data_IF_414667565886
#
_entry.id   IF_414667565886
#
_cell.length_a   1.000
_cell.length_b   1.000
_cell.length_c   1.000
_cell.angle_alpha   90.00
_cell.angle_beta   90.00
_cell.angle_gamma   90.00
#
_symmetry.space_group_name_H-M   'P 1'
#
loop_
_entity.id
_entity.type
_entity.pdbx_description
1 polymer ?
#
# COMPACT_ATOMS: atom_id res chain seq x y z
N UNK A 1 -5.79 -21.48 7.61
CA UNK A 1 -4.51 -20.18 7.56
C UNK A 1 -5.12 -19.50 6.42
N UNK A 2 -5.21 -18.27 6.60
CA UNK A 2 -5.78 -17.23 5.32
C UNK A 2 -4.73 -17.45 4.13
N UNK A 3 -4.99 -17.32 2.86
CA UNK A 3 -3.78 -17.05 2.11
C UNK A 3 -3.41 -15.64 1.92
N UNK A 4 -1.75 -15.52 1.89
CA UNK A 4 -1.65 -14.56 1.50
C UNK A 4 -1.23 -13.78 0.19
N UNK A 5 -2.11 -12.96 0.12
CA UNK A 5 -1.79 -12.71 -1.20
C UNK A 5 -0.48 -12.16 -1.93
N UNK A 6 0.65 -12.63 -1.79
CA UNK A 6 1.79 -12.38 -2.41
C UNK A 6 1.85 -11.87 -3.57
N UNK A 7 2.21 -10.36 -4.26
CA UNK A 7 2.12 -10.09 -5.45
C UNK A 7 3.44 -10.37 -5.99
N UNK A 8 3.38 -11.64 -6.37
CA UNK A 8 4.52 -12.25 -7.54
C UNK A 8 4.29 -11.48 -8.61
N UNK A 9 5.12 -10.43 -9.05
CA UNK A 9 4.63 -9.80 -10.35
C UNK A 9 4.86 -10.79 -11.40
N UNK A 10 3.90 -11.27 -12.03
CA UNK A 10 4.21 -12.42 -12.78
C UNK A 10 4.00 -12.18 -13.96
N UNK A 11 5.67 -12.31 -14.54
CA UNK A 11 6.25 -12.44 -15.55
C UNK A 11 5.62 -13.81 -16.19
N UNK A 12 4.32 -13.79 -17.17
CA UNK A 12 3.57 -14.56 -17.44
C UNK A 12 3.08 -14.09 -18.48
N UNK A 13 3.49 -14.25 -19.58
CA UNK A 13 3.51 -13.54 -21.18
C UNK A 13 1.90 -14.38 -21.48
N UNK A 14 0.70 -13.82 -21.68
CA UNK A 14 -0.39 -14.62 -22.03
C UNK A 14 -1.09 -13.42 -22.69
N UNK A 15 -1.25 -13.65 -24.50
CA UNK A 15 -1.75 -13.03 -25.27
C UNK A 15 -3.47 -12.98 -24.70
N UNK A 16 -3.03 -12.01 -24.73
CA UNK A 16 -4.85 -11.12 -25.26
C UNK A 16 -4.73 -9.56 -25.63
N UNK A 17 -5.08 -8.93 -26.85
CA UNK A 17 -4.83 -7.60 -27.47
C UNK A 17 -5.71 -6.89 -27.13
N UNK A 18 -6.05 -5.52 -26.40
CA UNK A 18 -6.53 -5.03 -26.34
C UNK A 18 -5.46 -3.52 -26.31
N UNK A 19 -5.10 -2.52 -26.97
CA UNK A 19 -4.56 -1.77 -26.81
C UNK A 19 -5.35 -0.42 -26.70
N UNK A 20 -5.47 0.18 -25.68
CA UNK A 20 -6.24 1.47 -24.99
C UNK A 20 -4.95 2.69 -24.90
N UNK A 21 -4.80 2.49 -26.43
CA UNK A 21 -3.87 4.18 -26.43
C UNK A 21 -4.71 5.40 -25.76
N UNK A 22 -3.46 5.87 -24.70
CA UNK A 22 -3.30 6.93 -24.43
C UNK A 22 -2.52 7.77 -23.78
N UNK A 23 -0.94 7.85 -24.49
CA UNK A 23 -0.69 8.54 -24.06
C UNK A 23 0.12 9.61 -22.88
N UNK A 24 0.46 9.22 -21.94
CA UNK A 24 1.76 10.23 -21.41
C UNK A 24 3.25 8.95 -20.79
N UNK A 25 4.11 9.14 -21.96
CA UNK A 25 5.49 9.06 -21.95
C UNK A 25 5.91 9.66 -20.40
N UNK A 26 6.08 8.63 -19.86
CA UNK A 26 7.16 9.47 -18.53
C UNK A 26 8.12 7.87 -18.18
N UNK A 27 9.10 8.01 -18.86
CA UNK A 27 10.78 6.77 -19.03
C UNK A 27 10.50 6.29 -17.48
N UNK A 28 9.67 5.27 -17.43
CA UNK A 28 9.77 4.20 -16.31
C UNK A 28 11.10 3.46 -16.82
N UNK A 29 12.70 4.75 -15.76
CA UNK A 29 13.76 3.96 -15.84
C UNK A 29 13.67 2.68 -15.03
N UNK A 30 14.35 1.87 -15.51
CA UNK A 30 14.32 0.38 -14.77
C UNK A 30 14.65 0.77 -13.23
N UNK A 31 14.27 0.56 -11.93
CA UNK A 31 14.62 0.77 -10.74
C UNK A 31 13.51 0.40 -10.01
N UNK A 32 14.18 -1.29 -9.72
CA UNK A 32 13.59 -1.99 -8.47
C UNK A 32 12.09 -3.08 -9.13
N UNK A 33 12.03 -2.84 -10.11
CA UNK A 33 10.53 -3.68 -10.35
C UNK A 33 10.60 -5.16 -9.81
N UNK A 34 10.07 -5.92 -9.36
CA UNK A 34 10.05 -7.30 -8.31
C UNK A 34 11.29 -6.90 -7.69
N UNK A 35 12.61 -6.48 -6.80
CA UNK A 35 12.91 -6.57 -5.93
C UNK A 35 12.78 -6.65 -4.47
N UNK A 36 13.14 -7.05 -3.84
CA UNK A 36 12.14 -6.97 -1.94
C UNK A 36 12.86 -5.33 -1.48
N UNK A 37 11.95 -4.76 -1.14
CA UNK A 37 11.79 -3.73 -0.22
C UNK A 37 13.15 -3.77 0.98
N UNK A 38 14.23 -3.97 1.17
CA UNK A 38 15.20 -4.36 1.79
C UNK A 38 15.55 -2.80 2.61
N UNK A 39 15.16 -2.28 3.60
CA UNK A 39 15.66 -1.13 4.53
C UNK A 39 14.26 -0.10 3.89
N UNK A 40 13.78 -0.30 2.92
CA UNK A 40 12.53 0.45 2.47
C UNK A 40 11.43 0.73 3.37
N UNK A 41 11.20 1.84 4.32
CA UNK A 41 9.89 1.91 5.17
C UNK A 41 8.92 2.48 5.08
N UNK A 42 9.05 3.07 3.49
CA UNK A 42 8.23 4.40 2.94
C UNK A 42 7.11 3.60 2.13
N UNK A 43 5.79 3.60 2.44
CA UNK A 43 4.72 2.80 1.73
C UNK A 43 4.51 3.50 0.65
N UNK A 44 4.10 4.87 0.18
CA UNK A 44 4.03 5.43 -1.03
C UNK A 44 5.33 5.13 -1.97
N UNK A 45 6.12 5.18 -1.57
CA UNK A 45 7.63 5.33 -2.27
C UNK A 45 7.82 3.51 -2.82
N UNK A 46 7.16 2.79 -1.71
CA UNK A 46 7.17 1.35 -2.38
C UNK A 46 6.27 0.70 -3.44
N UNK A 47 5.24 1.34 -3.00
CA UNK A 47 3.99 0.89 -4.43
C UNK A 47 5.06 1.71 -5.87
N UNK A 48 4.76 3.21 -5.38
CA UNK A 48 5.16 3.55 -6.89
C UNK A 48 6.39 3.39 -7.44
N UNK A 49 7.45 2.88 -6.78
CA UNK A 49 8.73 2.21 -7.53
C UNK A 49 8.83 0.93 -7.76
N UNK A 50 7.33 0.30 -7.54
CA UNK A 50 7.22 -0.86 -7.90
C UNK A 50 7.68 -2.16 -7.08
N UNK A 51 7.96 -1.83 -5.77
CA UNK A 51 8.89 -3.48 -5.20
C UNK A 51 8.09 -4.11 -4.85
N UNK A 52 8.93 -5.39 -4.50
CA UNK A 52 7.52 -6.42 -4.24
C UNK A 52 7.73 -6.30 -2.73
N UNK A 53 6.00 -6.36 -2.81
CA UNK A 53 5.09 -5.99 -1.24
C UNK A 53 4.36 -7.32 -0.97
N UNK A 54 4.05 -7.37 0.07
CA UNK A 54 3.38 -8.40 0.90
C UNK A 54 2.20 -7.57 1.47
N UNK A 55 1.32 -7.21 0.20
CA UNK A 55 0.20 -7.12 0.59
C UNK A 55 -0.55 -6.98 1.98
N UNK A 56 -0.45 -5.94 3.27
CA UNK A 56 -0.60 -6.00 4.85
C UNK A 56 -2.02 -4.96 4.70
N UNK A 57 -2.59 -4.33 3.58
CA UNK A 57 -3.58 -3.14 3.38
C UNK A 57 -5.18 -3.44 4.57
N UNK A 58 -5.29 -5.07 4.37
CA UNK A 58 -6.29 -5.41 5.31
C UNK A 58 -6.39 -4.93 6.93
N UNK A 59 -5.04 -4.29 7.08
CA UNK A 59 -4.58 -3.93 8.62
C UNK A 59 -5.38 -2.45 8.80
N UNK A 60 -6.00 -1.71 7.66
CA UNK A 60 -6.45 -0.69 7.91
C UNK A 60 -8.04 -0.52 8.24
N UNK A 61 -8.75 -2.00 7.59
CA UNK A 61 -9.71 -2.15 8.45
C UNK A 61 -9.54 -2.87 9.59
N UNK A 62 -8.67 -3.62 9.93
CA UNK A 62 -8.30 -4.17 11.44
C UNK A 62 -8.34 -3.30 12.49
N UNK A 63 -7.79 -2.26 11.99
CA UNK A 63 -7.64 -0.67 12.72
C UNK A 63 -9.16 0.11 12.73
N UNK A 64 -9.96 0.26 11.85
CA UNK A 64 -11.13 0.79 11.55
C UNK A 64 -11.95 -0.11 12.17
N UNK A 65 -11.99 -1.09 12.73
CA UNK A 65 -13.24 -2.25 12.93
C UNK A 65 -13.11 -2.57 14.40
N UNK A 66 -11.78 -1.94 14.94
CA UNK A 66 -11.19 -2.10 16.23
C UNK A 66 -11.83 -0.99 17.14
N UNK A 67 -12.86 -1.64 18.20
CA UNK A 67 -12.77 -0.23 18.92
C UNK A 67 -11.78 -0.12 19.81
N UNK A 68 -10.47 -0.37 19.98
CA UNK A 68 -9.49 0.34 20.80
C UNK A 68 -9.23 1.78 20.79
N UNK A 69 -9.32 2.42 21.78
CA UNK A 69 -8.65 4.09 21.37
C UNK A 69 -7.57 3.94 21.08
N UNK A 70 -6.58 3.03 21.51
CA UNK A 70 -4.83 2.88 21.02
C UNK A 70 -4.60 1.41 21.03
N UNK A 71 -3.88 1.79 19.77
CA UNK A 71 -3.60 0.36 19.20
C UNK A 71 -1.87 0.38 19.18
N UNK A 72 -1.53 -0.67 20.17
CA UNK A 72 0.27 -0.66 20.52
C UNK A 72 0.75 -2.07 19.80
N UNK A 73 1.51 -1.52 18.66
CA UNK A 73 2.47 -2.52 17.45
C UNK A 73 3.33 -2.82 18.53
N UNK A 74 3.42 -4.16 19.28
CA UNK A 74 5.03 -4.38 20.34
C UNK A 74 5.80 -4.36 19.06
N UNK A 75 6.99 -4.72 19.93
CA UNK A 75 8.39 -5.25 19.63
C UNK A 75 9.11 -6.19 18.55
N UNK A 76 8.39 -7.13 17.88
CA UNK A 76 8.51 -7.96 17.10
C UNK A 76 9.77 -7.25 15.79
N UNK A 77 10.63 -7.86 16.16
CA UNK A 77 12.14 -7.19 14.68
C UNK A 77 11.40 -7.38 13.59
N UNK A 78 11.85 -6.64 12.53
CA UNK A 78 11.87 -6.48 10.77
C UNK A 78 10.20 -6.92 10.50
N UNK A 79 8.96 -6.99 11.71
CA UNK A 79 8.06 -6.99 10.72
C UNK A 79 7.53 -6.48 10.16
N UNK A 80 7.78 -5.35 9.81
CA UNK A 80 7.31 -4.11 8.79
C UNK A 80 6.97 -3.32 9.59
N UNK A 81 6.89 -3.20 11.31
CA UNK A 81 5.69 -1.56 11.83
C UNK A 81 5.85 -0.49 11.29
N UNK A 82 7.22 -0.23 11.00
CA UNK A 82 7.42 1.21 10.24
C UNK A 82 6.99 1.52 8.60
N UNK A 83 7.03 0.48 8.03
CA UNK A 83 6.12 0.61 7.01
C UNK A 83 4.85 0.46 6.79
N UNK A 84 3.94 -0.27 7.58
CA UNK A 84 2.64 -0.55 8.29
C UNK A 84 2.41 0.86 8.89
N UNK A 85 2.93 1.67 9.48
CA UNK A 85 2.46 2.98 10.25
C UNK A 85 2.55 4.22 8.94
N UNK A 86 3.60 4.10 8.29
CA UNK A 86 3.47 4.42 6.91
C UNK A 86 2.42 4.52 5.91
N UNK A 87 2.32 2.88 5.68
CA UNK A 87 1.16 2.91 4.74
C UNK A 87 -0.62 3.36 5.72
N UNK A 88 -0.85 3.12 6.91
CA UNK A 88 -1.80 3.67 7.46
C UNK A 88 -1.88 5.75 7.65
N UNK A 89 -0.59 6.12 7.45
CA UNK A 89 -0.85 7.59 7.08
C UNK A 89 -0.95 7.87 5.79
N UNK A 90 -0.30 7.25 5.03
CA UNK A 90 -0.76 7.11 3.49
C UNK A 90 -2.45 7.15 2.82
N UNK A 91 -2.66 6.13 3.64
CA UNK A 91 -4.39 5.86 3.85
C UNK A 91 -5.21 7.21 4.61
N UNK A 92 -5.07 7.69 5.47
CA UNK A 92 -5.94 8.58 6.10
C UNK A 92 -5.59 9.67 6.43
N UNK A 93 -4.49 10.12 5.78
CA UNK A 93 -3.52 11.62 5.77
C UNK A 93 -4.09 12.49 4.39
N UNK A 94 -5.40 13.42 4.38
CA UNK A 94 -5.69 14.44 4.05
C UNK A 94 -4.70 15.14 2.98
N UNK A 95 -3.72 15.33 3.67
CA UNK A 95 -2.62 15.91 2.84
C UNK A 95 -1.70 15.37 1.71
N UNK A 96 -2.04 14.01 1.97
CA UNK A 96 -1.71 12.70 1.16
C UNK A 96 -1.94 12.86 -0.52
N UNK A 97 -0.91 13.21 -1.47
CA UNK A 97 -0.97 13.65 -2.45
C UNK A 97 -1.34 12.00 -3.43
N UNK A 98 -2.34 11.84 -4.46
CA UNK A 98 -2.68 10.75 -5.17
C UNK A 98 -2.88 9.67 -4.31
N UNK A 99 -3.52 9.40 -3.03
CA UNK A 99 -3.24 8.53 -2.17
C UNK A 99 -4.54 7.24 -3.11
N UNK A 100 -5.45 7.88 -3.52
CA UNK A 100 -5.98 6.59 -4.33
C UNK A 100 -5.39 5.80 -4.63
N UNK A 101 -4.33 6.33 -5.94
CA UNK A 101 -3.42 5.45 -6.68
C UNK A 101 -2.78 4.57 -5.47
N UNK A 102 -2.07 4.75 -4.92
CA UNK A 102 -1.28 4.07 -3.83
C UNK A 102 -1.79 2.42 -2.77
N UNK A 103 -3.10 2.59 -2.87
CA UNK A 103 -4.51 1.21 -2.84
C UNK A 103 -4.97 1.04 -4.19
N UNK A 104 -4.25 0.86 -5.16
CA UNK A 104 -5.10 0.83 -6.40
C UNK A 104 -5.00 -0.87 -6.50
N UNK A 105 -6.03 -1.97 -6.49
CA UNK A 105 -6.13 -3.35 -6.32
C UNK A 105 -5.38 -4.01 -4.97
N UNK A 106 -5.09 -3.32 -4.20
CA UNK A 106 -4.92 -3.99 -2.76
C UNK A 106 -6.52 -4.20 -1.87
N UNK A 107 -5.90 -5.33 -1.17
CA UNK A 107 -7.12 -5.91 -0.27
C UNK A 107 -8.03 -4.90 0.30
N UNK A 108 -7.69 -3.77 0.62
CA UNK A 108 -8.41 -3.01 1.32
C UNK A 108 -9.58 -1.97 0.10
N UNK A 109 -9.07 -1.67 -0.97
CA UNK A 109 -10.24 -1.87 -1.94
C UNK A 109 -10.69 -2.28 -2.28
N UNK A 110 -10.62 -3.95 -2.44
CA UNK A 110 -11.77 -4.76 -2.46
C UNK A 110 -12.21 -5.02 -1.16
N UNK A 111 -12.40 -4.58 -0.11
CA UNK A 111 -13.07 -4.51 1.66
C UNK A 111 -14.02 -3.57 1.39
N UNK A 112 -14.02 -2.60 0.36
CA UNK A 112 -15.71 -2.32 0.32
C UNK A 112 -15.52 -0.68 0.76
N UNK A 113 -16.63 0.28 0.06
CA UNK A 113 -16.94 1.83 0.26
C UNK A 113 -16.95 2.08 1.39
N UNK A 114 -17.20 0.95 2.81
CA UNK A 114 -17.39 1.58 4.13
C UNK A 114 -15.96 1.76 4.61
N UNK A 115 -14.67 1.35 4.02
CA UNK A 115 -13.46 1.75 4.23
C UNK A 115 -12.65 2.45 3.56
N UNK A 116 -13.15 2.23 2.35
CA UNK A 116 -12.25 3.17 1.64
C UNK A 116 -12.98 5.20 1.18
N UNK A 117 -14.09 5.13 1.94
CA UNK A 117 -14.60 6.56 2.89
C UNK A 117 -13.75 7.30 3.15
N UNK A 118 -12.80 6.33 3.82
CA UNK A 118 -12.04 6.82 5.43
C UNK A 118 -10.97 7.85 4.37
N UNK A 119 -10.54 7.73 3.28
CA UNK A 119 -9.40 7.18 2.82
C UNK A 119 -8.89 9.16 2.11
N UNK A 120 -8.04 9.23 2.57
CA UNK A 120 -7.49 11.28 2.57
C UNK A 120 -8.36 12.06 3.44
N UNK A 121 -9.07 11.73 4.43
CA UNK A 121 -10.44 12.63 5.55
C UNK A 121 -9.73 12.96 6.07
N UNK A 122 -8.99 12.86 6.89
CA UNK A 122 -8.23 12.96 7.92
C UNK A 122 -6.70 13.69 7.84
N UNK A 123 -7.21 14.63 9.16
CA UNK A 123 -5.79 14.87 9.62
C UNK A 123 -4.39 13.96 10.30
N UNK A 124 -3.43 14.05 9.84
CA UNK A 124 -2.85 12.19 10.37
C UNK A 124 -1.48 13.47 11.13
N UNK A 125 -1.14 13.71 12.16
CA UNK A 125 0.14 13.75 12.76
C UNK A 125 0.85 12.31 13.27
N UNK A 126 1.96 12.36 12.64
CA UNK A 126 2.98 11.68 12.33
C UNK A 126 4.21 12.15 13.02
N UNK A 127 4.79 11.94 14.22
CA UNK A 127 6.05 11.94 14.69
C UNK A 127 7.56 11.08 15.03
N UNK A 128 8.10 11.34 14.42
CA UNK A 128 9.41 11.01 14.46
C UNK A 128 10.38 11.43 15.16
N UNK A 129 11.15 10.48 15.81
CA UNK A 129 12.48 10.68 16.12
C UNK A 129 13.67 11.37 15.74
#
# INVERSE_FOLDING_TARGET
MRALAVRYCHVGIWMNIIPAMNTISSQKSGLSAGKPPIGLSDFPRLIREGYCYVDKSLLIRSVLDSPAQVLLLPRPRRFGKTLNLSMLRAFFDRNMIDSAELFQGLAIERAGQEYTVHQGRYPVVFLTL
#
